data_IF_221358398906
#
_entry.id   IF_221358398906
#
_cell.length_a   1.000
_cell.length_b   1.000
_cell.length_c   1.000
_cell.angle_alpha   90.00
_cell.angle_beta   90.00
_cell.angle_gamma   90.00
#
_symmetry.space_group_name_H-M   'P 1'
#
loop_
_entity.id
_entity.type
_entity.pdbx_description
1 polymer ?
#
# COMPACT_ATOMS: atom_id res chain seq x y z
N UNK A 1 20.43 10.65 -14.71
CA UNK A 1 19.30 10.79 -13.07
C UNK A 1 18.63 10.08 -12.40
N UNK A 2 18.69 10.66 -11.19
CA UNK A 2 18.32 10.02 -9.51
C UNK A 2 17.54 10.59 -9.80
N UNK A 3 16.28 10.11 -9.56
CA UNK A 3 14.83 11.09 -8.49
C UNK A 3 14.91 10.89 -6.95
N UNK A 4 14.75 12.17 -6.23
CA UNK A 4 14.60 12.00 -4.92
C UNK A 4 13.13 12.17 -4.57
N UNK A 5 12.54 11.20 -3.69
CA UNK A 5 11.67 10.98 -3.47
C UNK A 5 11.45 11.40 -2.49
N UNK A 6 10.81 12.67 -1.60
CA UNK A 6 10.27 12.61 -0.22
C UNK A 6 9.16 13.67 -0.27
N UNK A 7 8.85 13.72 1.24
CA UNK A 7 7.47 15.12 1.46
C UNK A 7 8.25 16.06 1.72
N UNK A 8 7.63 17.38 1.07
CA UNK A 8 8.41 18.20 1.34
C UNK A 8 6.71 19.10 1.23
N UNK A 9 6.80 20.56 2.38
CA UNK A 9 5.80 20.76 3.07
C UNK A 9 5.53 22.30 2.22
N UNK A 10 4.43 22.52 1.57
CA UNK A 10 4.01 23.65 0.72
C UNK A 10 4.47 24.99 1.36
N UNK A 11 5.16 26.01 0.68
CA UNK A 11 5.76 27.40 1.28
C UNK A 11 4.27 28.20 0.84
N UNK A 12 3.52 29.17 1.28
CA UNK A 12 2.69 30.20 1.17
C UNK A 12 3.70 31.05 0.00
N UNK A 13 2.51 31.68 -0.78
CA UNK A 13 3.25 33.06 -1.74
C UNK A 13 4.15 33.84 -1.06
N UNK A 14 4.21 33.87 0.27
CA UNK A 14 5.37 34.89 1.23
C UNK A 14 6.22 33.61 1.49
N UNK A 15 6.25 32.66 0.98
CA UNK A 15 7.85 31.45 0.95
C UNK A 15 7.47 31.12 2.30
N UNK A 16 6.11 31.18 3.01
CA UNK A 16 6.65 30.35 4.69
C UNK A 16 5.90 29.17 4.62
N UNK A 17 6.43 28.33 5.51
CA UNK A 17 5.79 26.84 5.63
C UNK A 17 4.48 26.86 6.02
N UNK A 18 3.59 26.34 5.03
CA UNK A 18 1.68 26.61 4.86
C UNK A 18 1.42 25.41 6.00
N UNK A 19 2.07 24.59 6.32
CA UNK A 19 1.17 23.32 7.56
C UNK A 19 1.11 22.04 6.44
N UNK A 20 0.85 22.10 5.16
CA UNK A 20 0.51 21.30 4.21
C UNK A 20 1.69 20.36 3.52
N UNK A 21 1.38 19.22 3.24
CA UNK A 21 2.66 18.70 2.92
C UNK A 21 2.12 17.68 1.72
N UNK A 22 2.96 17.49 0.79
CA UNK A 22 2.74 16.79 -0.46
C UNK A 22 4.17 15.47 -0.46
N UNK A 23 3.95 14.45 -1.43
CA UNK A 23 5.27 13.77 -1.79
C UNK A 23 5.21 13.89 -3.12
N UNK A 24 6.88 14.24 -3.19
CA UNK A 24 7.43 15.33 -4.26
C UNK A 24 8.51 14.39 -4.84
N UNK A 25 8.58 14.52 -6.28
CA UNK A 25 9.69 14.01 -7.22
C UNK A 25 10.71 14.90 -7.45
N UNK A 26 11.94 14.85 -7.18
CA UNK A 26 12.82 16.41 -7.56
C UNK A 26 13.96 15.53 -8.05
N UNK A 27 14.59 15.76 -9.54
CA UNK A 27 15.83 15.22 -10.51
C UNK A 27 16.97 15.88 -9.85
N UNK A 28 18.46 15.06 -9.65
CA UNK A 28 19.65 15.77 -9.66
C UNK A 28 19.91 16.82 -10.91
N UNK A 29 19.22 16.15 -12.37
CA UNK A 29 19.76 16.68 -13.69
C UNK A 29 18.98 18.16 -13.79
N UNK A 30 18.07 18.46 -12.70
CA UNK A 30 17.80 19.47 -13.56
C UNK A 30 16.20 19.29 -14.48
N UNK A 31 15.36 17.98 -14.06
CA UNK A 31 14.43 17.43 -15.02
C UNK A 31 13.08 17.42 -14.15
N UNK A 32 12.86 18.42 -13.70
CA UNK A 32 11.79 19.07 -13.07
C UNK A 32 11.22 18.50 -11.59
N UNK A 33 10.34 19.13 -10.92
CA UNK A 33 10.06 19.04 -9.42
C UNK A 33 8.30 18.40 -10.42
N UNK A 34 8.07 17.34 -9.37
CA UNK A 34 6.42 16.73 -9.66
C UNK A 34 5.85 16.34 -8.19
N UNK A 35 4.94 17.29 -8.06
CA UNK A 35 4.27 16.83 -6.66
C UNK A 35 3.25 15.45 -7.30
N UNK A 36 3.03 14.78 -6.09
CA UNK A 36 2.58 13.52 -6.81
C UNK A 36 1.02 13.28 -6.34
N UNK A 37 0.65 14.25 -6.27
CA UNK A 37 -1.21 14.42 -6.19
C UNK A 37 -1.28 15.69 -6.04
N UNK A 38 -2.94 16.47 -6.18
CA UNK A 38 -3.59 17.25 -6.36
C UNK A 38 -4.08 17.81 -5.04
N UNK A 39 -4.08 17.11 -3.64
CA UNK A 39 -4.95 17.16 -2.63
C UNK A 39 -3.55 17.68 -1.46
N UNK A 40 -3.83 18.19 -0.28
CA UNK A 40 -3.20 19.06 0.64
C UNK A 40 -3.38 17.29 1.65
N UNK A 41 -1.94 16.83 2.40
CA UNK A 41 -1.75 16.33 3.71
C UNK A 41 -1.52 16.98 5.03
N UNK A 42 -1.84 16.88 5.80
CA UNK A 42 -1.41 17.44 7.31
C UNK A 42 -0.49 17.20 7.95
N UNK A 43 0.69 15.97 7.62
CA UNK A 43 1.58 15.76 8.03
C UNK A 43 2.62 14.81 6.51
N UNK A 44 3.97 15.07 6.93
CA UNK A 44 4.60 14.47 6.02
C UNK A 44 4.19 12.80 6.01
N UNK A 45 4.26 12.14 6.95
CA UNK A 45 3.80 10.79 6.98
C UNK A 45 2.48 10.03 6.28
N UNK A 46 1.49 11.57 6.24
CA UNK A 46 -0.12 10.97 5.67
C UNK A 46 0.54 11.51 3.68
N UNK A 47 1.24 12.47 3.21
CA UNK A 47 1.89 12.68 2.51
C UNK A 47 2.89 11.26 1.87
N UNK A 48 3.36 10.90 2.74
CA UNK A 48 4.31 9.80 2.09
C UNK A 48 3.44 8.55 2.04
N UNK A 49 2.59 8.19 2.83
CA UNK A 49 1.29 7.29 2.65
C UNK A 49 0.36 7.80 1.66
N UNK A 50 0.26 8.54 0.76
CA UNK A 50 -0.57 8.41 -0.11
C UNK A 50 -0.87 8.04 -1.20
N UNK A 51 -1.61 7.08 -1.35
CA UNK A 51 -1.44 6.12 -2.75
C UNK A 51 -1.70 6.66 -3.75
N UNK A 52 -2.57 7.92 -4.25
CA UNK A 52 -2.42 8.68 -5.18
C UNK A 52 -0.93 9.18 -5.74
N UNK A 53 -0.25 9.74 -4.76
CA UNK A 53 0.83 10.40 -4.39
C UNK A 53 2.27 9.43 -5.22
N UNK A 54 2.31 8.29 -4.16
CA UNK A 54 2.90 7.05 -4.79
C UNK A 54 2.75 6.50 -6.18
N UNK A 55 1.71 6.14 -6.62
CA UNK A 55 1.43 5.69 -8.14
C UNK A 55 2.14 7.04 -9.15
N UNK A 56 1.54 8.13 -9.05
CA UNK A 56 2.03 9.27 -9.66
C UNK A 56 3.26 9.28 -10.15
N UNK A 57 4.30 9.16 -9.11
CA UNK A 57 5.63 9.64 -8.49
C UNK A 57 6.09 7.99 -8.91
N UNK A 58 5.72 6.88 -8.93
CA UNK A 58 6.13 5.89 -9.60
C UNK A 58 6.12 5.71 -10.84
N UNK A 59 5.21 5.98 -11.83
CA UNK A 59 5.24 6.28 -13.37
C UNK A 59 5.96 6.97 -13.57
N UNK A 60 6.76 8.17 -13.24
CA UNK A 60 7.58 9.09 -13.69
C UNK A 60 8.83 8.79 -13.65
N UNK A 61 9.24 8.26 -12.08
CA UNK A 61 10.52 8.05 -11.76
C UNK A 61 11.20 6.90 -11.78
N UNK A 62 10.07 5.95 -11.86
CA UNK A 62 10.41 4.21 -11.54
C UNK A 62 10.20 3.95 -10.38
N UNK A 63 10.08 5.02 -9.13
CA UNK A 63 10.49 4.50 -7.85
C UNK A 63 9.14 3.38 -7.48
N UNK A 64 9.25 2.32 -6.82
CA UNK A 64 8.70 0.97 -7.27
C UNK A 64 7.36 1.31 -6.16
N UNK A 65 6.20 1.49 -6.44
CA UNK A 65 5.19 1.44 -5.95
C UNK A 65 3.87 0.55 -7.06
N UNK A 66 4.20 -0.41 -6.24
CA UNK A 66 3.06 -1.21 -6.44
C UNK A 66 2.41 -2.20 -5.71
N UNK A 67 0.93 -1.93 -5.79
CA UNK A 67 0.81 -1.95 -4.65
C UNK A 67 0.06 -3.50 -4.65
N UNK A 68 -0.09 -4.53 -3.45
CA UNK A 68 -0.25 -5.80 -3.51
C UNK A 68 -1.35 -6.16 -4.12
N UNK A 69 -1.28 -7.10 -5.57
CA UNK A 69 -2.40 -7.36 -5.94
C UNK A 69 -2.99 -9.05 -5.37
N UNK A 70 -3.91 -9.12 -3.95
CA UNK A 70 -4.67 -10.41 -3.71
C UNK A 70 -5.64 -10.30 -3.76
N UNK A 71 -6.01 -12.23 -3.92
CA UNK A 71 -7.51 -12.21 -3.87
C UNK A 71 -8.36 -12.66 -2.48
N UNK A 72 -9.24 -12.48 -2.55
CA UNK A 72 -9.74 -13.18 -1.02
C UNK A 72 -11.10 -13.72 -1.71
N UNK A 73 -11.65 -14.64 -1.00
CA UNK A 73 -12.55 -15.60 -1.90
C UNK A 73 -13.03 -15.53 -2.93
N UNK A 74 -11.76 -15.33 -3.78
CA UNK A 74 -12.27 -15.23 -5.70
C UNK A 74 -12.91 -13.81 -5.94
N UNK A 75 -12.13 -13.19 -5.25
CA UNK A 75 -12.59 -11.27 -5.68
C UNK A 75 -11.09 -10.82 -5.35
N UNK A 76 -10.80 -9.79 -6.71
CA UNK A 76 -9.17 -9.35 -6.50
C UNK A 76 -9.36 -7.99 -5.94
N UNK A 77 -8.30 -7.98 -4.87
CA UNK A 77 -8.29 -6.41 -3.99
C UNK A 77 -6.57 -5.98 -4.55
N UNK A 78 -6.38 -4.56 -4.36
CA UNK A 78 -5.62 -4.29 -4.57
C UNK A 78 -5.03 -3.53 -2.99
N UNK A 79 -4.04 -4.25 -1.92
CA UNK A 79 -3.61 -4.06 -0.91
C UNK A 79 -2.63 -3.03 -0.61
N UNK A 80 -2.09 -1.62 -0.26
CA UNK A 80 -1.23 -0.87 0.13
C UNK A 80 -0.37 -1.06 0.76
N UNK A 81 0.70 -1.16 0.77
CA UNK A 81 1.95 -1.63 2.21
C UNK A 81 2.26 -3.15 1.61
N UNK A 82 3.24 -3.73 2.55
CA UNK A 82 3.76 -4.88 2.77
C UNK A 82 3.32 -6.10 3.46
N UNK A 83 2.43 -5.54 4.21
CA UNK A 83 1.78 -6.27 5.15
C UNK A 83 0.16 -5.87 5.02
N UNK A 84 -0.46 -7.48 5.17
CA UNK A 84 -2.30 -7.27 5.99
C UNK A 84 -2.48 -7.91 7.29
N UNK A 85 -3.06 -7.15 7.77
CA UNK A 85 -4.36 -7.69 9.37
C UNK A 85 -4.95 -8.97 8.54
N UNK A 86 -5.53 -9.91 9.98
CA UNK A 86 -6.34 -10.68 9.79
C UNK A 86 -7.75 -10.08 9.68
N UNK A 87 -8.11 -8.92 10.45
CA UNK A 87 -8.99 -8.23 10.72
C UNK A 87 -9.39 -7.35 9.36
N UNK A 88 -8.48 -6.37 8.27
CA UNK A 88 -8.30 -6.22 7.17
C UNK A 88 -8.65 -7.15 6.04
N UNK A 89 -8.16 -8.46 6.03
CA UNK A 89 -9.02 -9.83 5.29
C UNK A 89 -10.02 -10.24 5.26
N UNK A 90 -10.47 -9.93 6.93
CA UNK A 90 -12.27 -10.04 7.16
C UNK A 90 -12.91 -9.49 7.34
N UNK A 91 -12.65 -8.21 6.85
CA UNK A 91 -13.56 -7.08 6.57
C UNK A 91 -13.65 -6.93 4.94
N UNK A 92 -12.61 -7.09 4.39
CA UNK A 92 -12.52 -7.39 3.12
C UNK A 92 -13.43 -8.84 2.46
N UNK A 93 -13.23 -10.06 3.35
CA UNK A 93 -14.16 -10.70 2.93
C UNK A 93 -15.64 -10.79 3.20
N UNK A 94 -15.82 -9.22 3.66
CA UNK A 94 -17.38 -9.50 4.19
C UNK A 94 -17.81 -9.38 5.60
N UNK A 95 -17.28 -9.31 6.33
CA UNK A 95 -17.04 -9.47 8.06
C UNK A 95 -17.53 -10.94 8.33
N UNK A 96 -16.85 -12.13 8.31
CA UNK A 96 -17.69 -13.28 8.57
C UNK A 96 -17.51 -12.86 10.22
N UNK A 97 -18.18 -13.80 11.34
CA UNK A 97 -18.61 -14.16 12.60
C UNK A 97 -17.19 -14.76 13.09
N UNK A 98 -16.92 -15.72 12.40
CA UNK A 98 -15.75 -16.24 12.77
C UNK A 98 -14.72 -16.38 11.17
N UNK A 99 -13.53 -16.13 11.33
CA UNK A 99 -12.75 -16.47 10.13
C UNK A 99 -11.30 -17.29 10.33
N UNK A 100 -11.14 -18.39 9.56
CA UNK A 100 -9.63 -18.58 9.82
C UNK A 100 -9.48 -18.37 7.85
N UNK A 101 -8.35 -17.74 7.56
CA UNK A 101 -8.06 -17.10 6.71
C UNK A 101 -6.64 -17.54 5.99
N UNK A 102 -6.69 -18.66 5.07
CA UNK A 102 -5.35 -19.41 4.66
C UNK A 102 -5.41 -18.76 3.78
N UNK A 103 -3.72 -18.43 3.97
CA UNK A 103 -2.89 -17.92 2.65
C UNK A 103 -2.28 -19.00 1.62
N UNK A 104 -2.24 -18.92 0.13
CA UNK A 104 -1.44 -19.64 -0.72
C UNK A 104 -0.88 -17.91 -1.52
N UNK A 105 0.22 -18.58 -1.60
CA UNK A 105 1.45 -17.59 -2.60
C UNK A 105 2.41 -18.11 -3.14
N UNK A 106 3.12 -17.49 -4.67
CA UNK A 106 3.88 -17.86 -4.95
C UNK A 106 5.13 -17.37 -4.27
N UNK A 107 6.12 -18.41 -4.31
CA UNK A 107 7.45 -17.57 -4.29
C UNK A 107 8.26 -17.25 -5.49
N UNK A 108 9.56 -15.81 -5.46
CA UNK A 108 10.40 -16.04 -6.33
C UNK A 108 11.08 -17.54 -6.07
N UNK A 109 10.82 -18.59 -6.64
CA UNK A 109 11.29 -19.69 -7.21
C UNK A 109 10.97 -20.75 -6.00
N UNK A 110 9.91 -20.97 -5.40
CA UNK A 110 8.91 -22.33 -4.95
C UNK A 110 7.33 -22.06 -5.21
N UNK A 111 6.80 -23.06 -5.69
CA UNK A 111 5.58 -22.80 -6.52
C UNK A 111 4.31 -22.51 -5.38
N UNK A 112 4.88 -22.96 -4.04
CA UNK A 112 3.24 -22.78 -2.81
C UNK A 112 3.77 -22.98 -1.60
N UNK A 113 3.13 -21.73 -0.74
CA UNK A 113 3.05 -21.81 0.49
C UNK A 113 1.96 -21.37 1.03
N UNK A 114 1.65 -22.27 1.83
CA UNK A 114 -0.15 -22.62 2.46
C UNK A 114 0.82 -22.39 4.13
N UNK A 115 -0.68 -21.45 4.89
CA UNK A 115 -0.31 -21.13 6.28
C UNK A 115 -1.72 -20.02 7.05
N UNK A 116 -2.05 -20.46 7.98
CA UNK A 116 -3.34 -19.67 8.79
C UNK A 116 -2.81 -18.52 9.48
N UNK A 117 -3.45 -17.59 9.25
CA UNK A 117 -3.80 -16.51 10.15
C UNK A 117 -4.55 -16.26 11.30
N UNK A 118 -4.34 -15.41 12.10
CA UNK A 118 -5.52 -15.18 13.68
C UNK A 118 -5.69 -13.87 13.71
N UNK A 119 -6.47 -13.52 14.71
CA UNK A 119 -6.71 -12.27 15.35
C UNK A 119 -5.42 -11.59 15.81
N UNK A 120 -5.20 -10.15 15.61
CA UNK A 120 -3.81 -9.91 15.66
C UNK A 120 -2.78 -9.70 15.33
N UNK A 121 -2.88 -10.33 14.32
CA UNK A 121 -1.57 -11.52 13.16
C UNK A 121 -1.28 -10.75 12.18
N UNK A 122 -0.43 -10.26 11.32
CA UNK A 122 -0.17 -9.25 10.19
C UNK A 122 0.41 -10.42 9.20
N UNK A 123 0.32 -11.02 7.94
CA UNK A 123 1.00 -11.48 7.38
C UNK A 123 1.56 -10.44 6.08
N UNK A 124 2.84 -10.72 5.52
CA UNK A 124 3.39 -10.24 4.54
C UNK A 124 3.25 -10.31 3.30
N UNK A 125 2.68 -9.27 2.62
CA UNK A 125 2.14 -9.57 1.34
C UNK A 125 3.11 -9.77 0.07
N UNK A 126 2.90 -10.45 -0.34
CA UNK A 126 3.69 -10.98 -2.01
C UNK A 126 2.47 -10.92 -3.02
N UNK A 127 2.75 -10.41 -4.30
CA UNK A 127 2.11 -10.35 -5.25
C UNK A 127 1.50 -11.92 -5.81
N UNK A 128 0.13 -11.58 -6.39
CA UNK A 128 -0.35 -12.92 -6.60
C UNK A 128 -1.26 -13.88 -5.19
N UNK A 129 -0.66 -13.48 -3.90
CA UNK A 129 -1.77 -14.21 -3.03
C UNK A 129 -2.69 -14.13 -2.84
N UNK A 130 -3.13 -15.12 -2.81
CA UNK A 130 -4.70 -15.38 -2.25
C UNK A 130 -4.66 -16.35 -1.18
N UNK A 131 -6.39 -15.55 -0.24
CA UNK A 131 -6.70 -16.02 1.10
C UNK A 131 -8.03 -16.19 0.54
N UNK A 132 -8.53 -17.44 1.31
CA UNK A 132 -9.49 -17.84 1.09
C UNK A 132 -9.99 -17.94 3.10
N UNK A 133 -11.28 -17.52 3.12
CA UNK A 133 -11.77 -17.36 4.74
C UNK A 133 -12.49 -18.35 4.70
N UNK A 134 -12.95 -19.24 5.52
CA UNK A 134 -13.54 -20.24 5.96
C UNK A 134 -14.31 -19.50 6.98
N UNK A 135 -15.80 -19.55 7.08
CA UNK A 135 -17.10 -19.87 8.09
C UNK A 135 -16.62 -20.46 8.70
N UNK A 136 -16.04 -20.91 9.94
CA UNK A 136 -16.77 -22.25 10.71
C UNK A 136 -17.96 -22.12 11.65
N UNK A 137 -18.50 -22.43 11.33
CA UNK A 137 -19.70 -22.41 12.27
C UNK A 137 -19.39 -22.76 13.32
N UNK A 138 -20.12 -22.60 14.68
CA UNK A 138 -19.91 -22.39 15.93
C UNK A 138 -19.46 -23.69 16.68
N UNK A 139 -18.43 -24.03 17.73
CA UNK A 139 -17.92 -24.78 18.43
C UNK A 139 -19.28 -25.04 20.06
#
# INVERSE_FOLDING_TARGET
MVWFVQPLERKTDEGEPSGLWHLCAQSDEGGGFYAGCNHDHRSPEEAQACRFAKISIGSITGFPYQPAKITINGVEHEVDGDKISHERICDLAGKPVHASATYLGPRKGDSERSGVTYVGKSVKLEDGMIFTCVVTGNA
#
